data_IF_778564359597
#
_entry.id   IF_778564359597
#
_cell.length_a   1.000
_cell.length_b   1.000
_cell.length_c   1.000
_cell.angle_alpha   90.00
_cell.angle_beta   90.00
_cell.angle_gamma   90.00
#
_symmetry.space_group_name_H-M   'P 1'
#
loop_
_entity.id
_entity.type
_entity.pdbx_description
1 polymer ?
#
# COMPACT_ATOMS: atom_id res chain seq x y z
N UNK A 1 -13.78 -20.59 25.43
CA UNK A 1 -13.22 -19.88 23.61
C UNK A 1 -13.86 -18.47 23.68
N UNK A 2 -12.47 -17.77 23.62
CA UNK A 2 -12.48 -16.21 23.35
C UNK A 2 -13.07 -15.99 21.94
N UNK A 3 -14.01 -15.37 21.59
CA UNK A 3 -13.91 -15.00 19.82
C UNK A 3 -13.22 -13.69 19.80
N UNK A 4 -12.04 -13.75 19.35
CA UNK A 4 -11.37 -12.44 18.53
C UNK A 4 -11.07 -12.73 17.30
N UNK A 5 -10.92 -10.74 17.28
CA UNK A 5 -10.58 -10.97 15.81
C UNK A 5 -9.60 -10.40 15.42
N UNK A 6 -8.60 -11.02 14.97
CA UNK A 6 -7.19 -10.31 14.53
C UNK A 6 -7.28 -9.73 13.23
N UNK A 7 -7.37 -8.20 13.46
CA UNK A 7 -7.43 -7.31 12.33
C UNK A 7 -6.29 -6.46 12.11
N UNK A 8 -5.68 -6.93 10.66
CA UNK A 8 -4.51 -6.17 10.36
C UNK A 8 -4.63 -4.95 10.40
N UNK A 9 -4.88 -4.39 11.86
CA UNK A 9 -5.04 -2.36 11.93
C UNK A 9 -3.88 -1.54 12.11
N UNK A 10 -2.68 -2.04 11.80
CA UNK A 10 -1.41 -1.48 11.49
C UNK A 10 -0.79 -0.38 13.14
N UNK A 11 -0.59 -1.21 13.76
CA UNK A 11 -0.17 -0.89 15.10
C UNK A 11 -1.18 -1.35 16.52
N UNK A 12 -2.04 -2.00 15.87
CA UNK A 12 -3.28 -2.58 16.86
C UNK A 12 -3.31 -4.31 16.55
N UNK A 13 -2.12 -4.75 17.96
CA UNK A 13 -2.19 -6.19 17.64
C UNK A 13 -3.47 -6.91 18.19
N UNK A 14 -4.89 -6.38 18.50
CA UNK A 14 -5.84 -7.08 18.96
C UNK A 14 -6.93 -6.46 19.64
N UNK A 15 -8.07 -6.71 19.25
CA UNK A 15 -9.60 -5.98 19.51
C UNK A 15 -10.37 -7.02 20.63
N UNK A 16 -9.86 -6.46 21.82
CA UNK A 16 -11.00 -7.81 22.94
C UNK A 16 -12.36 -6.93 22.54
N UNK A 17 -13.39 -7.73 22.13
CA UNK A 17 -14.70 -7.30 21.82
C UNK A 17 -15.30 -7.09 23.37
N UNK A 18 -16.95 -7.37 23.07
CA UNK A 18 -17.93 -7.44 24.58
C UNK A 18 -17.78 -9.38 25.12
N UNK A 19 -17.49 -9.67 23.89
CA UNK A 19 -17.31 -11.36 24.16
C UNK A 19 -16.33 -11.89 24.92
N UNK A 20 -15.19 -10.95 24.97
CA UNK A 20 -13.93 -11.04 26.15
C UNK A 20 -14.36 -10.64 27.14
N UNK A 21 -15.43 -9.28 27.40
CA UNK A 21 -15.37 -8.90 28.19
C UNK A 21 -16.66 -9.61 29.56
N UNK A 22 -17.58 -10.17 28.54
CA UNK A 22 -18.62 -10.96 29.81
C UNK A 22 -17.23 -12.10 30.63
N UNK A 23 -16.50 -12.32 29.81
CA UNK A 23 -15.48 -13.29 30.97
C UNK A 23 -14.78 -12.53 32.12
N UNK A 24 -14.81 -11.93 32.20
CA UNK A 24 -13.89 -10.66 33.48
C UNK A 24 -14.81 -10.62 34.95
N UNK A 25 -16.66 -10.79 34.74
CA UNK A 25 -17.30 -10.64 35.52
C UNK A 25 -17.91 -8.76 35.90
N UNK A 26 -17.24 -9.04 36.88
CA UNK A 26 -17.60 -7.45 37.87
C UNK A 26 -16.18 -6.52 37.34
N UNK A 27 -16.22 -5.48 36.77
CA UNK A 27 -15.45 -4.45 36.51
C UNK A 27 -15.57 -3.30 36.82
N UNK A 28 -14.53 -2.84 37.24
CA UNK A 28 -14.82 -0.76 37.65
C UNK A 28 -14.23 -0.52 36.48
N UNK A 29 -14.16 0.66 35.90
CA UNK A 29 -13.77 1.45 35.39
C UNK A 29 -13.93 2.66 35.28
N UNK A 30 -12.39 3.62 35.81
CA UNK A 30 -12.50 4.94 35.70
C UNK A 30 -11.77 5.37 34.37
N UNK A 31 -13.13 6.39 33.92
CA UNK A 31 -12.58 7.29 32.71
C UNK A 31 -11.40 8.17 32.50
N UNK A 32 -11.73 8.45 33.72
CA UNK A 32 -10.72 10.10 33.87
C UNK A 32 -9.26 9.87 34.07
N UNK A 33 -8.85 8.21 34.09
CA UNK A 33 -7.53 7.84 34.80
C UNK A 33 -7.40 6.71 33.65
N UNK A 34 -8.62 6.67 32.51
CA UNK A 34 -8.53 5.57 31.46
C UNK A 34 -7.83 4.42 32.24
N UNK A 35 -8.67 3.63 33.21
CA UNK A 35 -8.24 2.44 33.98
C UNK A 35 -9.47 1.59 34.19
N UNK A 36 -9.08 0.10 34.23
CA UNK A 36 -9.93 -0.53 34.29
C UNK A 36 -9.59 -1.91 35.29
N UNK A 37 -10.19 -2.05 36.13
CA UNK A 37 -9.73 -3.18 36.94
C UNK A 37 -11.03 -4.35 37.21
N UNK A 38 -10.18 -5.14 37.70
CA UNK A 38 -11.22 -7.18 37.54
C UNK A 38 -10.77 -7.61 38.12
N UNK A 39 -10.85 -8.36 38.54
CA UNK A 39 -11.02 -9.99 39.30
C UNK A 39 -10.74 -11.07 38.55
N UNK A 40 -9.13 -11.81 38.51
CA UNK A 40 -9.29 -13.10 37.53
C UNK A 40 -7.80 -13.78 38.54
N UNK A 41 -9.17 -14.84 38.47
CA UNK A 41 -8.14 -16.19 38.96
C UNK A 41 -7.36 -15.75 40.94
N UNK A 42 -8.86 -14.91 41.23
CA UNK A 42 -8.26 -14.08 42.87
C UNK A 42 -7.18 -13.00 42.99
N UNK A 43 -6.64 -12.58 41.77
CA UNK A 43 -5.61 -11.20 41.78
C UNK A 43 -6.64 -10.53 41.29
N UNK A 44 -6.40 -9.08 42.00
CA UNK A 44 -6.85 -7.76 41.26
C UNK A 44 -6.13 -7.23 39.84
N UNK A 45 -6.31 -7.47 38.96
CA UNK A 45 -5.92 -6.82 37.67
C UNK A 45 -6.09 -5.53 37.18
N UNK A 46 -5.32 -4.48 37.06
CA UNK A 46 -5.33 -3.19 36.43
C UNK A 46 -4.76 -3.41 35.12
N UNK A 47 -5.65 -2.97 34.05
CA UNK A 47 -5.09 -2.33 33.06
C UNK A 47 -5.34 -0.69 32.60
N UNK A 48 -4.17 0.03 32.63
CA UNK A 48 -3.75 1.12 32.77
C UNK A 48 -3.79 1.99 31.51
N UNK A 49 -4.33 2.59 30.47
CA UNK A 49 -4.12 3.22 29.41
C UNK A 49 -3.30 4.31 29.76
N UNK A 50 -2.17 3.92 28.73
CA UNK A 50 -1.31 4.76 28.30
C UNK A 50 -1.34 6.15 27.74
N UNK A 51 -1.87 7.02 28.80
CA UNK A 51 -2.26 8.42 28.51
C UNK A 51 -1.36 9.13 28.69
N UNK A 52 -0.08 9.49 28.04
CA UNK A 52 0.47 10.70 28.08
C UNK A 52 1.04 10.96 26.65
N UNK A 53 -0.13 11.46 25.86
CA UNK A 53 0.06 12.84 25.53
C UNK A 53 -1.29 13.63 24.89
N UNK A 54 -2.17 14.71 25.59
CA UNK A 54 -3.62 15.14 25.79
C UNK A 54 -4.04 16.07 24.08
N UNK A 55 -3.23 15.44 23.34
CA UNK A 55 -3.88 15.66 21.76
C UNK A 55 -4.29 15.15 20.96
N UNK A 56 -4.97 13.82 20.81
CA UNK A 56 -4.97 12.84 19.80
C UNK A 56 -6.04 11.88 20.60
N UNK A 57 -7.65 11.99 20.89
CA UNK A 57 -8.36 11.06 21.20
C UNK A 57 -8.33 10.41 20.27
N UNK A 58 -7.27 9.31 20.45
CA UNK A 58 -7.76 7.87 19.40
C UNK A 58 -8.66 7.12 19.22
N UNK A 59 -9.64 7.82 18.26
CA UNK A 59 -10.80 7.15 18.66
C UNK A 59 -10.46 5.69 17.02
N UNK A 60 -11.67 4.82 17.18
CA UNK A 60 -11.35 3.78 16.15
C UNK A 60 -11.76 4.59 14.83
N UNK A 61 -12.30 5.25 14.79
CA UNK A 61 -13.15 6.27 13.80
C UNK A 61 -11.81 6.83 13.09
N UNK A 62 -11.18 7.64 13.61
CA UNK A 62 -9.85 8.89 13.68
C UNK A 62 -8.61 8.40 12.94
N UNK A 63 -8.54 6.47 13.49
CA UNK A 63 -7.91 5.79 12.63
C UNK A 63 -8.49 5.16 11.09
N UNK A 64 -9.49 5.05 11.53
CA UNK A 64 -9.85 4.84 10.00
C UNK A 64 -10.20 6.05 9.41
N UNK A 65 -10.94 6.99 9.43
CA UNK A 65 -11.32 8.17 8.59
C UNK A 65 -9.46 8.73 8.11
N UNK A 66 -8.45 8.05 8.78
CA UNK A 66 -7.13 9.23 8.72
C UNK A 66 -6.54 8.82 7.05
N UNK A 67 -7.49 7.60 6.18
CA UNK A 67 -7.53 7.75 5.39
C UNK A 67 -6.99 8.64 4.39
N UNK A 68 -7.90 9.52 4.38
CA UNK A 68 -8.39 10.75 3.74
C UNK A 68 -7.41 12.13 4.33
N UNK A 69 -6.97 11.93 5.16
CA UNK A 69 -6.74 13.54 5.90
C UNK A 69 -4.62 13.32 5.20
N UNK A 70 -4.04 13.87 4.64
CA UNK A 70 -2.85 13.93 4.14
C UNK A 70 -2.17 14.29 5.73
N UNK A 71 -2.45 14.67 6.54
CA UNK A 71 -1.43 15.67 7.29
C UNK A 71 -1.05 14.24 8.88
N UNK A 72 -1.85 13.59 9.28
CA UNK A 72 -1.74 12.45 9.67
C UNK A 72 -1.41 11.03 9.43
N UNK A 73 -1.01 10.69 8.12
CA UNK A 73 -0.24 9.76 7.57
C UNK A 73 1.25 9.78 7.97
N UNK A 74 1.84 10.89 8.65
CA UNK A 74 3.61 11.08 9.05
C UNK A 74 3.45 10.12 10.38
N UNK A 75 2.10 9.98 11.26
CA UNK A 75 2.39 9.17 12.35
C UNK A 75 2.20 7.44 12.38
N UNK A 76 1.67 7.01 11.53
CA UNK A 76 2.17 5.67 11.39
C UNK A 76 3.27 5.13 10.14
N UNK A 77 3.10 6.21 9.48
CA UNK A 77 4.52 5.89 8.61
C UNK A 77 5.74 6.35 9.49
N UNK A 78 5.81 7.19 10.00
CA UNK A 78 6.83 7.33 11.06
C UNK A 78 6.89 5.73 12.34
N UNK A 79 6.42 5.23 12.26
CA UNK A 79 6.36 4.47 13.35
C UNK A 79 6.51 3.08 12.47
N UNK A 80 6.13 2.93 10.79
CA UNK A 80 6.29 1.65 10.15
C UNK A 80 7.62 1.85 9.06
N UNK A 81 8.04 3.10 8.48
CA UNK A 81 9.49 3.73 8.21
C UNK A 81 10.23 4.45 9.53
N UNK A 82 10.35 3.57 10.63
CA UNK A 82 11.58 4.31 11.19
C UNK A 82 12.55 3.87 9.87
N UNK A 83 12.95 4.70 9.04
CA UNK A 83 14.18 4.63 8.19
C UNK A 83 15.02 3.85 9.75
N UNK A 84 15.53 2.19 9.73
CA UNK A 84 16.63 1.77 9.92
C UNK A 84 17.79 2.66 9.71
N UNK A 85 17.80 3.87 10.43
CA UNK A 85 19.64 4.14 10.30
C UNK A 85 19.57 3.45 11.39
N UNK A 86 19.74 2.22 11.66
CA UNK A 86 20.49 1.15 12.61
C UNK A 86 21.12 0.09 11.68
N UNK A 87 22.34 0.17 12.03
CA UNK A 87 23.20 -1.31 11.22
C UNK A 87 22.85 -2.20 12.54
N UNK A 88 21.57 -2.67 11.69
CA UNK A 88 20.72 -3.81 12.36
C UNK A 88 21.29 -4.92 11.59
N UNK A 89 21.94 -5.65 12.12
CA UNK A 89 22.46 -7.30 11.43
C UNK A 89 21.40 -7.81 10.96
N UNK A 90 21.74 -7.63 9.89
CA UNK A 90 21.04 -7.90 8.60
C UNK A 90 21.56 -9.68 9.07
N UNK A 91 20.85 -10.92 9.00
CA UNK A 91 21.41 -12.29 8.66
C UNK A 91 21.99 -12.06 7.49
N UNK A 92 23.05 -12.72 7.74
CA UNK A 92 23.94 -12.75 6.79
C UNK A 92 23.73 -13.77 5.76
N UNK A 93 22.25 -14.57 5.99
CA UNK A 93 22.09 -15.77 4.71
C UNK A 93 20.99 -14.47 4.38
N UNK A 94 20.39 -13.55 4.54
CA UNK A 94 19.08 -12.62 3.91
C UNK A 94 20.14 -11.67 2.69
N UNK A 95 21.39 -11.18 3.72
CA UNK A 95 22.55 -10.48 2.65
C UNK A 95 23.04 -11.21 1.86
N UNK A 96 23.28 -12.09 2.21
CA UNK A 96 23.54 -13.19 0.53
C UNK A 96 22.32 -13.33 -0.17
N UNK A 97 21.18 -13.75 0.00
CA UNK A 97 20.34 -13.65 -0.85
C UNK A 97 20.08 -12.54 -1.33
N UNK A 98 19.67 -11.24 -1.09
CA UNK A 98 20.09 -10.57 -1.93
C UNK A 98 20.70 -9.74 -2.71
N UNK A 99 21.98 -10.24 -2.32
CA UNK A 99 22.88 -9.68 -3.17
C UNK A 99 23.64 -10.48 -3.82
N UNK A 100 22.78 -11.98 -3.72
CA UNK A 100 22.23 -12.86 -5.10
C UNK A 100 21.38 -12.44 -6.24
N UNK A 101 19.99 -12.00 -5.34
CA UNK A 101 19.34 -11.42 -6.74
C UNK A 101 19.13 -10.05 -6.65
N UNK A 102 20.12 -9.20 -6.71
CA UNK A 102 19.94 -7.79 -6.55
C UNK A 102 19.70 -6.96 -7.96
N UNK A 103 19.88 -7.98 -8.99
CA UNK A 103 19.45 -7.66 -10.03
C UNK A 103 17.61 -7.37 -10.33
N UNK A 104 16.74 -8.43 -9.74
CA UNK A 104 15.14 -8.39 -9.82
C UNK A 104 14.83 -6.66 -8.87
N UNK A 105 15.90 -6.49 -8.07
CA UNK A 105 15.29 -5.65 -7.86
C UNK A 105 15.40 -3.82 -7.80
N UNK A 106 16.20 -4.04 -9.51
CA UNK A 106 16.97 -2.97 -9.91
C UNK A 106 15.35 -2.50 -10.81
N UNK A 107 14.94 -0.96 -10.30
CA UNK A 107 14.27 -0.20 -11.00
C UNK A 107 14.70 0.01 -12.32
N UNK A 108 14.71 -0.70 -13.31
CA UNK A 108 15.19 -0.58 -15.10
C UNK A 108 13.74 -1.23 -15.72
N UNK A 109 13.04 -0.10 -16.46
CA UNK A 109 12.40 -0.07 -17.38
C UNK A 109 13.01 -1.11 -18.90
N UNK A 110 12.78 -2.69 -18.56
CA UNK A 110 13.62 -3.10 -19.61
C UNK A 110 12.35 -4.39 -19.97
N UNK A 111 12.83 -4.63 -21.32
CA UNK A 111 12.45 -6.30 -21.76
C UNK A 111 12.32 -7.11 -20.79
N UNK A 112 11.57 -8.49 -20.61
CA UNK A 112 12.07 -9.76 -20.10
C UNK A 112 12.92 -10.27 -20.86
N UNK A 113 13.43 -11.31 -20.40
CA UNK A 113 14.75 -12.24 -21.20
C UNK A 113 13.25 -13.14 -22.11
N UNK A 114 13.90 -12.96 -23.22
CA UNK A 114 13.33 -14.24 -24.06
C UNK A 114 13.01 -15.43 -23.75
N UNK A 115 11.86 -15.82 -23.86
CA UNK A 115 11.17 -17.33 -23.56
C UNK A 115 10.62 -18.17 -24.59
N UNK A 116 10.42 -19.34 -24.79
CA UNK A 116 10.29 -20.63 -25.59
C UNK A 116 8.74 -19.91 -26.39
N UNK A 117 7.74 -19.36 -25.36
CA UNK A 117 6.66 -19.17 -25.92
C UNK A 117 6.12 -18.05 -26.07
N UNK A 118 5.45 -17.96 -27.40
CA UNK A 118 5.28 -16.02 -27.59
C UNK A 118 3.16 -16.25 -27.57
N UNK A 119 2.92 -15.09 -27.03
CA UNK A 119 1.48 -15.02 -26.97
C UNK A 119 1.31 -14.08 -28.34
N UNK A 120 0.38 -14.74 -28.44
CA UNK A 120 -0.79 -14.78 -29.91
C UNK A 120 -1.89 -13.97 -29.43
N UNK A 121 -2.72 -12.69 -29.67
CA UNK A 121 -4.64 -12.63 -29.48
C UNK A 121 -5.05 -13.03 -30.91
N UNK A 122 -5.65 -13.85 -30.67
CA UNK A 122 -6.31 -14.26 -31.66
C UNK A 122 -7.96 -13.98 -31.99
N UNK A 123 -7.89 -13.00 -33.23
CA UNK A 123 -9.08 -11.88 -33.25
C UNK A 123 -10.54 -13.10 -34.44
N UNK A 124 -11.88 -13.04 -34.13
CA UNK A 124 -12.67 -13.55 -34.51
C UNK A 124 -12.79 -12.94 -36.13
N UNK A 125 -12.63 -14.01 -36.65
CA UNK A 125 -12.67 -14.09 -38.53
C UNK A 125 -13.35 -12.86 -39.10
N UNK A 126 -14.25 -12.16 -37.90
CA UNK A 126 -15.03 -11.63 -38.95
C UNK A 126 -14.74 -9.92 -37.98
N UNK A 127 -13.81 -9.57 -37.65
CA UNK A 127 -13.88 -8.82 -36.58
C UNK A 127 -12.70 -7.68 -37.44
N UNK A 128 -12.93 -6.82 -38.30
CA UNK A 128 -11.80 -5.53 -38.72
C UNK A 128 -10.92 -5.49 -37.81
N UNK A 129 -10.26 -4.14 -38.58
CA UNK A 129 -9.20 -3.42 -37.69
C UNK A 129 -9.97 -1.89 -37.00
N UNK A 130 -9.87 -1.73 -35.73
CA UNK A 130 -10.08 -1.00 -35.29
C UNK A 130 -9.46 0.20 -35.12
N UNK A 131 -9.69 1.40 -35.61
CA UNK A 131 -8.86 2.87 -35.74
C UNK A 131 -9.44 4.00 -35.44
N UNK A 132 -9.13 4.15 -34.32
CA UNK A 132 -9.81 5.88 -33.38
C UNK A 132 -8.74 6.73 -33.15
N UNK A 133 -9.72 8.22 -33.74
CA UNK A 133 -8.32 9.20 -33.75
C UNK A 133 -7.98 9.08 -32.60
N UNK A 134 -6.88 9.97 -31.78
CA UNK A 134 -5.90 10.45 -30.78
C UNK A 134 -6.92 11.85 -30.33
N UNK A 135 -7.34 11.62 -28.80
CA UNK A 135 -8.21 13.17 -28.63
C UNK A 135 -6.80 13.88 -28.50
N UNK A 136 -7.34 15.16 -28.03
CA UNK A 136 -6.92 16.28 -27.97
C UNK A 136 -6.40 16.81 -26.50
N UNK A 137 -5.07 17.01 -26.43
CA UNK A 137 -4.22 17.01 -25.22
C UNK A 137 -3.92 18.62 -25.01
N UNK A 138 -4.25 19.04 -23.84
CA UNK A 138 -3.40 20.78 -23.44
C UNK A 138 -1.61 20.45 -23.77
N UNK A 139 -1.18 21.12 -24.17
CA UNK A 139 0.73 21.29 -24.10
C UNK A 139 1.23 20.68 -23.63
N UNK A 140 1.26 20.44 -21.90
CA UNK A 140 1.73 20.44 -20.76
C UNK A 140 1.25 18.60 -20.50
N UNK A 141 0.17 17.92 -21.05
CA UNK A 141 -0.49 16.45 -21.09
C UNK A 141 0.16 15.97 -22.06
N UNK A 142 0.52 17.27 -23.23
CA UNK A 142 0.97 16.31 -24.51
C UNK A 142 2.58 15.99 -24.18
N UNK A 143 3.29 16.94 -23.12
CA UNK A 143 4.57 16.78 -23.34
C UNK A 143 5.00 15.72 -22.19
N UNK A 144 4.13 15.67 -21.43
CA UNK A 144 3.99 14.09 -20.54
C UNK A 144 3.66 12.73 -21.24
N UNK A 145 2.50 12.89 -22.10
CA UNK A 145 3.07 11.64 -23.00
C UNK A 145 3.78 11.27 -23.84
N UNK A 146 4.92 12.43 -24.44
CA UNK A 146 5.64 12.72 -25.72
C UNK A 146 6.98 11.90 -24.51
N UNK A 147 7.29 12.73 -23.16
CA UNK A 147 8.25 12.35 -22.16
C UNK A 147 8.05 10.33 -22.21
N UNK A 148 6.95 10.10 -22.00
CA UNK A 148 6.98 8.31 -21.29
C UNK A 148 7.14 7.69 -22.63
N UNK A 149 6.75 8.18 -23.70
CA UNK A 149 6.65 7.17 -24.74
C UNK A 149 8.21 7.42 -25.21
N UNK A 150 9.30 8.38 -25.20
CA UNK A 150 10.77 8.47 -25.41
C UNK A 150 11.42 7.57 -24.66
N UNK A 151 10.95 7.65 -23.28
CA UNK A 151 11.21 6.22 -22.07
C UNK A 151 11.03 5.07 -22.38
N UNK A 152 9.54 4.71 -22.64
CA UNK A 152 9.18 3.33 -22.95
C UNK A 152 10.14 2.57 -24.84
N UNK A 153 10.40 3.47 -26.04
CA UNK A 153 11.02 3.38 -26.90
C UNK A 153 12.89 2.87 -26.49
N UNK A 154 13.20 3.88 -25.68
CA UNK A 154 14.37 3.67 -25.35
C UNK A 154 14.83 2.32 -24.73
N UNK A 155 13.15 2.25 -23.74
CA UNK A 155 13.66 0.34 -22.80
C UNK A 155 13.54 -0.24 -23.86
N UNK A 156 12.77 -0.29 -25.10
CA UNK A 156 12.47 -0.82 -26.27
C UNK A 156 11.21 -2.19 -25.71
N UNK A 157 10.13 -1.38 -24.89
CA UNK A 157 9.03 -1.30 -24.86
C UNK A 157 8.00 -1.58 -25.82
N UNK A 158 8.03 -0.46 -26.35
CA UNK A 158 7.31 -0.42 -27.50
C UNK A 158 8.04 -0.34 -28.72
N UNK A 159 7.60 -0.24 -29.86
CA UNK A 159 8.15 0.38 -31.25
C UNK A 159 7.72 0.70 -31.83
N UNK A 160 8.02 1.66 -33.08
CA UNK A 160 7.31 2.58 -33.72
C UNK A 160 6.24 1.46 -35.14
N UNK A 161 5.08 1.48 -35.31
CA UNK A 161 4.45 0.59 -36.21
C UNK A 161 3.13 1.18 -36.90
N UNK A 162 3.31 0.51 -38.65
CA UNK A 162 2.05 1.04 -38.83
C UNK A 162 0.54 0.21 -39.20
N UNK A 163 0.21 0.32 -37.83
CA UNK A 163 -0.33 -0.75 -37.47
C UNK A 163 -2.05 -0.16 -38.42
N UNK A 164 -3.04 -1.04 -38.73
CA UNK A 164 -4.29 -0.81 -38.77
C UNK A 164 -5.00 -0.60 -37.90
N UNK A 165 -4.82 -1.22 -36.51
CA UNK A 165 -4.73 -0.63 -35.27
C UNK A 165 -4.97 0.31 -34.49
N UNK A 166 -5.62 1.15 -34.02
CA UNK A 166 -5.44 2.58 -33.29
C UNK A 166 -6.18 2.74 -32.18
N UNK A 167 -5.70 3.04 -30.98
CA UNK A 167 -6.77 2.97 -29.81
C UNK A 167 -5.85 4.46 -28.65
N UNK A 168 -6.61 5.61 -28.38
CA UNK A 168 -6.19 6.58 -28.05
C UNK A 168 -5.89 6.47 -26.77
N UNK A 169 -4.69 7.03 -26.55
CA UNK A 169 -3.91 6.77 -24.89
C UNK A 169 -4.54 7.76 -23.88
N UNK A 170 -4.92 7.52 -22.44
CA UNK A 170 -5.55 8.48 -22.02
C UNK A 170 -4.34 8.55 -20.26
N UNK A 171 -3.84 10.25 -20.12
CA UNK A 171 -3.43 10.22 -18.67
C UNK A 171 -4.52 10.62 -17.48
N UNK A 172 -3.98 9.56 -16.58
CA UNK A 172 -4.34 9.55 -15.08
C UNK A 172 -3.74 9.63 -14.22
N UNK A 173 -3.82 11.13 -13.39
CA UNK A 173 -3.50 11.70 -12.13
C UNK A 173 -3.20 10.77 -11.08
N UNK A 174 -1.95 9.90 -10.52
CA UNK A 174 -2.01 9.32 -9.44
C UNK A 174 -2.27 10.48 -8.14
N UNK A 175 -2.28 9.44 -6.72
CA UNK A 175 -2.23 10.31 -5.44
C UNK A 175 -1.18 11.01 -5.67
N UNK A 176 0.04 10.39 -5.71
CA UNK A 176 1.56 11.01 -5.63
C UNK A 176 2.21 12.49 -6.76
N UNK A 177 0.38 12.88 -7.45
CA UNK A 177 1.05 13.64 -7.98
C UNK A 177 1.49 13.55 -9.62
N UNK A 178 1.79 12.72 -10.18
CA UNK A 178 2.21 11.87 -11.30
C UNK A 178 1.77 11.77 -12.32
N UNK A 179 1.95 12.07 -13.74
CA UNK A 179 1.14 11.22 -14.47
C UNK A 179 1.11 9.65 -15.03
N UNK A 180 0.26 9.41 -15.60
CA UNK A 180 0.77 7.73 -16.23
C UNK A 180 -0.55 7.35 -17.36
N UNK A 181 0.31 7.18 -18.46
CA UNK A 181 -0.52 6.67 -19.85
C UNK A 181 -1.13 5.27 -19.22
#
# INVERSE_FOLDING_TARGET
>A
MVDALVLDLGGLDVILGVSWLCTLGKVMMDWQALSMQFWLEGKSVVLQGQGTNKEEQCFLNAFLEDRQNEVNKEWWISNSIKEVSGDGIVDSALQQLLHQYAEVFQEKLQLPPVRTQEHQIKLFADHGPVSVRPYRYPHHQKEEIERQVKELLEAGVIRPSMSAFSSPVILVKKKDGSWRM
#
